data_IF_646414377420
#
_entry.id   IF_646414377420
#
_cell.length_a   1.000
_cell.length_b   1.000
_cell.length_c   1.000
_cell.angle_alpha   90.00
_cell.angle_beta   90.00
_cell.angle_gamma   90.00
#
_symmetry.space_group_name_H-M   'P 1'
#
loop_
_entity.id
_entity.type
_entity.pdbx_description
1 polymer ?
#
# COMPACT_ATOMS: atom_id res chain seq x y z
N UNK A 1 -5.08 -5.03 17.55
CA UNK A 1 -3.78 -5.91 18.10
C UNK A 1 -2.72 -5.67 18.71
N UNK A 2 -1.59 -5.18 18.00
CA UNK A 2 -0.95 -4.10 19.09
C UNK A 2 -0.69 -3.78 20.45
N UNK A 3 -2.43 -2.98 20.46
CA UNK A 3 -2.61 -2.37 21.62
C UNK A 3 -2.89 -3.20 22.38
N UNK A 4 -3.08 -4.40 22.35
CA UNK A 4 -3.77 -5.46 23.15
C UNK A 4 -2.75 -7.09 23.49
N UNK A 5 -1.82 -6.59 22.31
CA UNK A 5 -0.30 -7.80 22.43
C UNK A 5 0.17 -7.72 24.36
N UNK A 6 0.16 -8.74 24.88
CA UNK A 6 1.22 -8.39 26.19
C UNK A 6 2.89 -8.86 25.98
N UNK A 7 3.18 -9.34 24.47
CA UNK A 7 4.50 -9.10 23.67
C UNK A 7 4.43 -8.88 22.71
N UNK A 8 5.38 -7.43 22.05
CA UNK A 8 5.34 -7.39 20.52
C UNK A 8 6.74 -7.59 20.13
N UNK A 9 7.31 -8.41 19.17
CA UNK A 9 8.58 -8.98 18.71
C UNK A 9 8.72 -8.08 17.49
N UNK A 10 8.88 -6.89 17.64
CA UNK A 10 9.20 -5.98 16.38
C UNK A 10 10.52 -6.47 15.65
N UNK A 11 10.77 -6.14 14.07
CA UNK A 11 11.42 -7.24 13.39
C UNK A 11 11.84 -5.84 12.13
N UNK A 12 12.92 -5.51 12.26
CA UNK A 12 13.19 -3.96 11.03
C UNK A 12 12.23 -3.03 11.40
N UNK A 13 11.73 -2.76 12.10
CA UNK A 13 10.59 -1.60 12.38
C UNK A 13 11.11 -0.41 13.05
N UNK A 14 11.14 0.92 12.51
CA UNK A 14 11.53 2.18 13.38
C UNK A 14 10.29 2.71 14.09
N UNK A 15 9.34 2.26 14.43
CA UNK A 15 8.48 2.47 15.19
C UNK A 15 7.57 4.11 14.53
N UNK A 16 7.62 4.56 13.10
CA UNK A 16 7.38 5.91 12.95
C UNK A 16 5.61 5.76 12.82
N UNK A 17 4.99 7.17 13.55
CA UNK A 17 4.22 7.52 12.91
C UNK A 17 3.18 6.46 12.29
N UNK A 18 3.44 6.32 11.06
CA UNK A 18 2.58 5.17 10.33
C UNK A 18 2.18 4.07 11.06
N UNK A 19 3.19 3.56 11.54
CA UNK A 19 2.83 2.07 12.31
C UNK A 19 1.97 2.69 13.72
N UNK A 20 2.90 3.54 14.37
CA UNK A 20 2.18 3.51 16.30
C UNK A 20 0.86 4.93 16.03
N UNK A 21 1.00 5.26 14.99
CA UNK A 21 -0.33 6.43 15.31
C UNK A 21 0.19 7.56 16.72
N UNK A 22 -0.59 7.21 17.87
CA UNK A 22 0.13 8.08 18.63
C UNK A 22 1.48 6.94 19.69
N UNK A 23 2.29 7.68 19.61
CA UNK A 23 3.28 6.43 19.79
C UNK A 23 3.14 6.30 21.32
N UNK A 24 3.00 7.09 22.46
CA UNK A 24 2.85 6.97 23.82
C UNK A 24 1.81 5.73 24.41
N UNK A 25 0.67 6.03 22.97
CA UNK A 25 -0.45 4.64 23.40
C UNK A 25 -0.13 3.47 22.59
N UNK A 26 0.81 3.13 21.73
CA UNK A 26 1.00 2.00 21.07
C UNK A 26 2.01 1.15 21.69
N UNK A 27 1.18 -0.05 21.98
CA UNK A 27 1.77 -1.38 23.10
C UNK A 27 2.07 -0.60 24.19
N UNK A 28 1.10 -0.37 25.28
CA UNK A 28 1.30 0.71 26.27
C UNK A 28 2.01 -0.15 27.64
N UNK A 29 1.63 -1.31 27.49
CA UNK A 29 1.35 -2.49 28.34
C UNK A 29 2.38 -3.69 28.26
N UNK A 30 2.48 -4.03 26.90
CA UNK A 30 2.90 -5.15 26.52
C UNK A 30 4.65 -4.81 26.32
N UNK A 31 5.25 -5.91 26.37
CA UNK A 31 6.89 -5.95 26.58
C UNK A 31 7.18 -6.07 24.89
N UNK A 32 8.26 -4.99 24.55
CA UNK A 32 8.39 -4.62 23.35
C UNK A 32 9.89 -5.29 23.17
N UNK A 33 10.29 -6.18 22.38
CA UNK A 33 11.39 -7.24 22.03
C UNK A 33 11.61 -6.62 20.27
N UNK A 34 12.61 -6.01 19.97
CA UNK A 34 13.31 -5.29 19.01
C UNK A 34 14.41 -5.24 18.48
N UNK A 35 14.32 -5.97 17.19
CA UNK A 35 15.06 -6.77 16.70
C UNK A 35 15.81 -5.95 15.48
N UNK A 36 16.91 -4.86 15.45
CA UNK A 36 16.98 -4.52 14.13
C UNK A 36 18.73 -4.69 13.64
N UNK A 37 18.89 -4.54 12.55
CA UNK A 37 20.90 -3.97 12.37
C UNK A 37 21.21 -2.63 12.47
N UNK A 38 20.23 -2.11 12.68
CA UNK A 38 20.89 -0.37 12.73
C UNK A 38 20.59 -0.12 13.94
N UNK A 39 21.83 -0.15 15.06
CA UNK A 39 21.77 0.30 16.47
C UNK A 39 21.04 1.65 16.79
N UNK A 40 21.21 2.46 15.66
CA UNK A 40 20.58 4.14 15.68
C UNK A 40 19.23 3.93 15.69
N UNK A 41 18.46 3.27 14.96
CA UNK A 41 17.31 2.77 15.11
C UNK A 41 16.74 2.60 15.90
N UNK A 42 16.96 1.29 17.31
CA UNK A 42 16.83 0.99 18.35
C UNK A 42 16.21 2.27 19.28
N UNK A 43 15.35 1.90 19.85
CA UNK A 43 14.83 3.12 21.11
C UNK A 43 14.72 4.77 20.52
N UNK A 44 14.82 4.38 19.37
CA UNK A 44 14.67 5.78 18.77
C UNK A 44 13.58 6.62 18.92
N UNK A 45 12.22 6.41 18.70
CA UNK A 45 10.57 6.23 18.71
C UNK A 45 9.98 6.04 19.41
N UNK A 46 10.30 4.65 19.86
CA UNK A 46 9.62 3.91 21.16
C UNK A 46 10.38 2.93 21.91
N UNK A 47 10.74 2.98 23.44
CA UNK A 47 11.25 2.72 24.15
C UNK A 47 11.35 0.81 23.53
N UNK A 48 12.05 -0.08 23.82
CA UNK A 48 12.22 -1.30 23.89
C UNK A 48 12.52 -2.26 24.94
N UNK A 49 11.75 -2.94 25.54
CA UNK A 49 12.38 -3.50 26.41
C UNK A 49 13.38 -4.79 26.89
N UNK A 50 13.15 -5.51 25.57
CA UNK A 50 14.63 -5.79 25.22
C UNK A 50 15.14 -5.61 23.57
N UNK A 51 16.30 -5.03 23.36
CA UNK A 51 16.81 -4.44 22.44
C UNK A 51 17.55 -5.86 21.85
N UNK A 52 17.30 -5.88 20.79
CA UNK A 52 18.64 -7.39 19.91
C UNK A 52 19.14 -6.07 18.34
N UNK A 53 20.20 -5.84 18.75
CA UNK A 53 21.16 -5.35 17.30
C UNK A 53 21.70 -6.75 16.21
N UNK A 54 20.61 -7.05 14.97
CA UNK A 54 21.12 -8.17 15.03
C UNK A 54 20.55 -8.04 13.30
N UNK A 55 20.87 -8.83 12.40
CA UNK A 55 20.41 -9.51 11.60
C UNK A 55 19.18 -9.73 11.65
N UNK A 56 17.73 -9.41 11.04
CA UNK A 56 16.70 -10.35 11.71
C UNK A 56 16.81 -11.61 11.42
N UNK A 57 17.10 -12.33 10.09
CA UNK A 57 17.17 -13.87 9.67
C UNK A 57 18.53 -14.90 10.59
N UNK A 58 19.31 -13.99 11.07
CA UNK A 58 20.27 -14.53 12.19
C UNK A 58 19.60 -14.44 13.83
N UNK A 59 18.92 -13.68 13.91
CA UNK A 59 18.18 -13.41 15.07
C UNK A 59 17.13 -14.70 15.38
N UNK A 60 15.82 -14.30 14.29
CA UNK A 60 14.70 -15.16 14.45
C UNK A 60 15.02 -17.18 13.85
N UNK A 61 16.63 -16.94 13.60
CA UNK A 61 17.14 -18.42 13.24
C UNK A 61 17.84 -19.13 14.67
N UNK A 62 18.29 -17.84 15.60
CA UNK A 62 19.06 -17.92 17.09
C UNK A 62 17.41 -18.45 17.76
N UNK A 63 16.62 -17.65 17.59
CA UNK A 63 14.92 -17.82 18.39
C UNK A 63 14.80 -19.45 17.90
N UNK A 64 14.63 -19.48 16.68
CA UNK A 64 14.05 -21.16 16.38
C UNK A 64 14.37 -21.94 16.99
N UNK A 65 16.09 -21.92 16.91
CA UNK A 65 17.13 -23.23 17.54
C UNK A 65 16.65 -23.23 19.01
N UNK A 66 16.22 -22.29 19.55
CA UNK A 66 16.54 -21.84 21.41
C UNK A 66 14.80 -22.82 21.80
N UNK A 67 13.60 -22.23 21.01
CA UNK A 67 12.60 -22.91 21.07
C UNK A 67 12.21 -24.18 20.46
N UNK A 68 12.89 -25.03 19.84
CA UNK A 68 12.73 -26.15 19.31
C UNK A 68 13.46 -26.79 20.50
N UNK A 69 14.06 -26.66 21.39
CA UNK A 69 14.67 -27.01 22.29
C UNK A 69 13.83 -27.27 23.39
N UNK A 70 12.63 -25.99 23.84
CA UNK A 70 11.75 -25.95 24.71
C UNK A 70 10.16 -26.66 24.09
N UNK A 71 9.82 -28.00 24.76
CA UNK A 71 8.39 -28.30 24.53
C UNK A 71 7.05 -26.92 24.33
N UNK A 72 7.04 -25.91 23.89
CA UNK A 72 6.08 -24.74 24.21
C UNK A 72 4.76 -25.50 23.48
N UNK A 73 4.02 -26.24 24.37
CA UNK A 73 2.62 -26.74 24.15
C UNK A 73 1.59 -25.80 23.99
N UNK A 74 1.40 -24.32 24.54
CA UNK A 74 1.20 -23.71 24.70
C UNK A 74 0.26 -23.10 23.35
N UNK A 75 -1.55 -23.59 23.77
CA UNK A 75 -2.58 -23.06 22.74
C UNK A 75 -2.55 -21.89 22.83
N UNK A 76 -2.50 -20.71 22.13
CA UNK A 76 -2.94 -19.37 22.45
C UNK A 76 -4.44 -19.13 22.16
N UNK A 77 -5.11 -19.99 22.60
CA UNK A 77 -6.74 -20.10 21.84
C UNK A 77 -7.51 -18.73 22.20
N UNK A 78 -7.16 -18.65 23.19
CA UNK A 78 -7.73 -17.21 23.60
C UNK A 78 -7.26 -16.01 23.23
N UNK A 79 -6.15 -15.79 22.85
CA UNK A 79 -5.69 -14.46 21.89
C UNK A 79 -6.48 -15.00 20.47
N UNK A 80 -6.12 -15.84 19.75
CA UNK A 80 -6.49 -16.53 18.51
C UNK A 80 -8.04 -16.40 18.52
N UNK A 81 -9.65 -16.20 19.72
CA UNK A 81 -10.72 -16.29 19.34
C UNK A 81 -11.00 -14.18 19.89
N UNK A 82 -10.00 -13.52 20.48
CA UNK A 82 -9.80 -12.21 20.44
C UNK A 82 -9.49 -11.78 19.45
N UNK A 83 -8.43 -11.73 18.27
CA UNK A 83 -8.42 -11.34 17.00
C UNK A 83 -9.03 -11.75 16.57
N UNK A 84 -9.90 -13.07 16.31
CA UNK A 84 -11.37 -13.63 15.15
C UNK A 84 -12.44 -12.40 15.48
N UNK A 85 -12.29 -12.43 16.98
CA UNK A 85 -13.54 -11.38 17.55
C UNK A 85 -13.55 -9.48 16.96
N UNK A 86 -12.08 -9.52 16.81
CA UNK A 86 -11.82 -8.23 16.15
C UNK A 86 -11.93 -7.75 14.60
N UNK A 87 -11.55 -8.90 14.14
CA UNK A 87 -11.64 -9.14 12.40
C UNK A 87 -13.28 -9.27 12.16
N UNK A 88 -13.51 -9.70 12.80
CA UNK A 88 -15.53 -9.99 12.72
C UNK A 88 -16.18 -8.63 12.86
N UNK A 89 -15.62 -7.94 13.88
CA UNK A 89 -16.06 -6.74 14.26
C UNK A 89 -15.92 -5.29 13.41
N UNK A 90 -14.52 -5.55 12.89
CA UNK A 90 -13.74 -4.57 11.83
C UNK A 90 -13.17 -5.31 10.33
N UNK A 91 -13.98 -5.97 9.84
CA UNK A 91 -13.54 -6.87 8.39
C UNK A 91 -13.07 -5.60 7.54
N UNK A 92 -11.59 -5.62 7.14
CA UNK A 92 -11.63 -4.91 5.69
C UNK A 92 -12.71 -5.02 4.39
N UNK A 93 -13.42 -4.71 4.85
CA UNK A 93 -14.46 -4.44 3.73
C UNK A 93 -14.70 -2.97 3.06
N UNK A 94 -15.16 -2.77 2.27
CA UNK A 94 -15.49 -1.41 1.52
C UNK A 94 -16.83 -1.75 0.68
N UNK A 95 -17.35 -0.72 0.78
CA UNK A 95 -18.85 -0.23 0.07
C UNK A 95 -18.65 1.60 -0.16
N UNK A 96 -19.62 1.23 -1.38
CA UNK A 96 -19.98 3.07 -1.39
C UNK A 96 -20.99 3.07 -0.54
N UNK A 97 -20.11 4.24 0.21
CA UNK A 97 -21.14 5.02 1.12
C UNK A 97 -21.48 6.26 0.95
N UNK A 98 -22.74 6.75 1.70
CA UNK A 98 -23.32 8.14 1.29
C UNK A 98 -22.11 9.67 1.38
N UNK A 99 -21.26 9.11 2.41
CA UNK A 99 -20.18 9.65 2.39
C UNK A 99 -19.15 9.94 1.07
N UNK A 100 -18.95 8.69 0.60
CA UNK A 100 -18.10 8.31 -1.04
C UNK A 100 -19.34 9.42 -2.04
N UNK A 101 -20.34 9.05 -2.10
CA UNK A 101 -21.26 9.79 -3.48
C UNK A 101 -21.64 11.36 -3.22
N UNK A 102 -21.30 11.71 -1.58
CA UNK A 102 -21.01 13.16 -1.59
C UNK A 102 -20.22 13.58 -1.70
N UNK A 103 -18.73 13.26 -1.49
CA UNK A 103 -17.66 13.86 -2.14
C UNK A 103 -17.66 14.58 -3.42
N UNK A 104 -16.68 15.54 -3.55
CA UNK A 104 -16.52 16.36 -4.42
C UNK A 104 -16.46 15.68 -5.93
N UNK A 105 -15.47 15.11 -5.54
CA UNK A 105 -14.98 14.51 -6.64
C UNK A 105 -15.90 13.47 -7.32
N UNK A 106 -16.69 13.27 -6.60
CA UNK A 106 -17.91 11.63 -7.25
C UNK A 106 -18.89 12.33 -7.44
N UNK A 107 -19.41 13.86 -7.13
CA UNK A 107 -20.43 15.10 -7.49
C UNK A 107 -19.87 15.38 -8.97
N UNK A 108 -18.78 16.17 -8.97
CA UNK A 108 -18.13 16.37 -10.04
C UNK A 108 -18.53 15.22 -11.32
N UNK A 109 -17.68 13.97 -11.16
CA UNK A 109 -18.08 12.89 -11.89
C UNK A 109 -19.11 12.19 -12.32
N UNK A 110 -19.65 12.16 -11.21
CA UNK A 110 -21.13 11.12 -11.74
C UNK A 110 -22.46 12.35 -11.43
N UNK A 111 -22.15 13.51 -12.31
CA UNK A 111 -23.55 13.88 -11.60
C UNK A 111 -24.86 13.48 -13.22
N UNK A 112 -26.09 13.06 -11.89
CA UNK A 112 -26.74 13.00 -12.69
C UNK A 112 -26.93 11.23 -13.60
N UNK A 113 -26.21 10.69 -13.13
CA UNK A 113 -25.68 8.97 -13.30
C UNK A 113 -25.76 8.10 -12.30
N UNK A 114 -26.64 7.24 -12.46
CA UNK A 114 -26.54 6.29 -10.91
C UNK A 114 -25.99 5.47 -11.80
N UNK A 115 -24.73 5.35 -11.85
CA UNK A 115 -23.64 4.33 -12.42
C UNK A 115 -23.02 3.83 -11.62
N UNK A 116 -22.66 2.57 -11.65
CA UNK A 116 -22.04 1.52 -10.80
C UNK A 116 -20.70 2.10 -10.42
N UNK A 117 -20.23 2.40 -9.18
CA UNK A 117 -19.02 2.93 -8.99
C UNK A 117 -17.89 1.90 -8.66
N UNK A 118 -16.43 2.33 -9.66
CA UNK A 118 -15.23 1.16 -9.51
C UNK A 118 -14.45 1.60 -8.73
N UNK A 119 -14.44 0.62 -6.95
CA UNK A 119 -13.73 1.17 -5.66
C UNK A 119 -12.25 0.61 -6.15
N UNK A 120 -11.39 1.44 -5.59
CA UNK A 120 -9.96 0.80 -5.95
C UNK A 120 -9.80 -1.12 -5.58
N UNK A 121 -10.35 -0.99 -4.30
CA UNK A 121 -10.02 -2.40 -3.27
C UNK A 121 -10.98 -3.59 -4.24
N UNK A 122 -11.80 -3.06 -4.98
CA UNK A 122 -12.33 -3.96 -6.17
C UNK A 122 -11.33 -4.30 -6.91
N UNK A 123 -10.87 -3.47 -7.88
CA UNK A 123 -9.52 -3.74 -8.79
C UNK A 123 -9.02 -4.63 -8.18
N UNK A 124 -7.91 -4.30 -7.17
CA UNK A 124 -7.20 -4.70 -6.74
C UNK A 124 -7.43 -6.32 -5.72
N UNK A 125 -8.82 -6.57 -5.93
CA UNK A 125 -8.89 -8.03 -5.42
C UNK A 125 -9.29 -8.80 -7.26
N UNK A 126 -9.85 -8.11 -7.60
CA UNK A 126 -10.20 -8.75 -9.20
C UNK A 126 -8.66 -8.74 -9.67
N UNK A 127 -7.65 -8.23 -9.76
CA UNK A 127 -6.32 -8.08 -10.20
C UNK A 127 -5.84 -9.81 -9.31
N UNK A 128 -6.17 -9.82 -8.29
CA UNK A 128 -5.72 -11.04 -7.27
C UNK A 128 -6.75 -11.88 -7.87
N UNK A 129 -7.63 -12.20 -7.95
CA UNK A 129 -8.58 -13.20 -8.62
C UNK A 129 -7.52 -13.84 -9.92
N UNK A 130 -7.69 -12.42 -10.99
CA UNK A 130 -7.77 -13.22 -12.55
C UNK A 130 -6.06 -12.99 -12.60
N UNK A 131 -4.65 -12.74 -11.52
CA UNK A 131 -3.55 -13.79 -11.77
C UNK A 131 -3.53 -14.84 -10.73
N UNK A 132 -4.71 -15.62 -10.22
CA UNK A 132 -4.34 -16.39 -9.06
C UNK A 132 -3.40 -16.06 -8.30
N UNK A 133 -3.18 -14.36 -8.00
CA UNK A 133 -2.39 -14.09 -6.60
C UNK A 133 -1.13 -14.20 -7.27
N UNK A 134 -0.36 -14.78 -8.47
CA UNK A 134 0.81 -14.69 -8.92
C UNK A 134 1.46 -13.65 -9.09
N UNK A 135 0.64 -12.82 -9.38
CA UNK A 135 1.37 -11.88 -10.30
C UNK A 135 2.44 -11.01 -9.03
N UNK A 136 3.49 -10.15 -9.72
CA UNK A 136 4.81 -9.42 -8.85
C UNK A 136 3.95 -8.28 -8.88
N UNK A 137 3.58 -7.75 -7.85
CA UNK A 137 3.03 -6.20 -7.89
C UNK A 137 3.88 -4.93 -7.27
N UNK A 138 3.99 -3.95 -7.98
CA UNK A 138 4.76 -2.87 -7.75
C UNK A 138 4.12 -1.69 -7.49
N UNK A 139 4.28 -1.10 -6.78
CA UNK A 139 3.90 0.17 -6.47
C UNK A 139 3.69 1.77 -6.18
N UNK A 140 3.15 2.69 -7.01
CA UNK A 140 4.35 4.39 -6.52
C UNK A 140 3.32 4.53 -4.99
N UNK A 141 3.36 5.37 -4.45
CA UNK A 141 2.98 6.31 -3.33
C UNK A 141 2.23 7.23 -3.43
N UNK A 142 0.88 6.19 -2.62
CA UNK A 142 -0.31 7.12 -2.56
C UNK A 142 -1.35 6.37 -1.60
N UNK A 143 -2.95 6.27 -1.86
CA UNK A 143 -3.83 5.56 -1.40
C UNK A 143 -3.78 4.05 -1.80
N UNK A 144 -3.03 4.19 -3.59
CA UNK A 144 -3.23 2.51 -4.22
C UNK A 144 -2.13 1.66 -3.35
N UNK A 145 -1.11 2.44 -2.88
CA UNK A 145 -0.20 1.88 -2.21
C UNK A 145 -0.93 1.00 -0.66
N UNK A 146 -1.53 1.76 -0.20
CA UNK A 146 -2.07 1.12 0.88
C UNK A 146 -3.20 -0.13 0.88
N UNK A 147 -4.14 0.58 -0.47
CA UNK A 147 -5.20 -0.64 -0.98
C UNK A 147 -4.35 -2.24 -1.30
N UNK A 148 -3.05 -1.56 -1.90
CA UNK A 148 -2.58 -2.63 -2.56
C UNK A 148 -2.11 -4.03 -1.49
N UNK A 149 -1.57 -3.30 -0.48
CA UNK A 149 -0.90 -3.81 0.55
C UNK A 149 -1.89 -4.26 1.44
N UNK A 150 -3.48 -4.01 1.45
CA UNK A 150 -4.39 -4.44 2.27
C UNK A 150 -5.22 -5.56 1.65
N UNK A 151 -5.36 -5.55 -0.09
CA UNK A 151 -6.43 -6.24 -0.38
C UNK A 151 -5.84 -7.23 -1.29
N UNK A 152 -4.58 -7.45 -1.89
CA UNK A 152 -3.94 -7.96 -2.59
C UNK A 152 -3.35 -8.90 -1.29
N UNK A 153 -3.60 -10.29 -1.42
CA UNK A 153 -2.87 -11.39 -0.59
C UNK A 153 -1.63 -12.23 -1.42
N UNK A 154 -0.75 -11.35 -0.77
CA UNK A 154 0.50 -11.87 -1.21
C UNK A 154 1.34 -13.27 -0.83
N UNK A 155 1.60 -14.10 -1.13
CA UNK A 155 1.63 -15.63 -0.84
C UNK A 155 3.15 -15.86 -0.33
N UNK A 156 4.01 -14.97 -1.50
CA UNK A 156 5.25 -15.18 -1.27
C UNK A 156 6.38 -14.38 -1.11
N UNK A 157 7.80 -13.86 -0.54
CA UNK A 157 8.07 -12.86 -0.15
C UNK A 157 9.09 -11.97 -1.66
N UNK A 158 9.18 -11.29 -1.79
CA UNK A 158 9.50 -10.54 -2.82
C UNK A 158 8.47 -10.72 -3.80
N UNK A 159 7.23 -10.42 -3.47
CA UNK A 159 5.95 -10.21 -4.16
C UNK A 159 5.49 -8.96 -4.57
N UNK A 160 6.05 -7.63 -3.13
CA UNK A 160 5.65 -6.89 -3.13
C UNK A 160 7.13 -5.54 -3.44
N UNK A 161 6.60 -4.97 -4.18
CA UNK A 161 8.09 -4.24 -4.53
C UNK A 161 7.07 -2.79 -4.68
N UNK A 162 7.46 -1.95 -3.16
CA UNK A 162 7.25 -0.83 -2.80
C UNK A 162 8.13 0.01 -1.97
N UNK A 163 8.19 1.25 -2.62
CA UNK A 163 8.76 2.32 -1.51
C UNK A 163 8.28 3.31 -0.15
N UNK A 164 8.07 1.52 0.54
CA UNK A 164 7.68 1.72 2.07
C UNK A 164 8.73 2.36 2.91
N UNK A 165 9.97 2.51 2.80
CA UNK A 165 10.80 3.30 3.93
C UNK A 165 11.31 5.04 3.53
N UNK A 166 11.04 5.23 2.20
CA UNK A 166 10.89 6.45 2.27
C UNK A 166 10.10 7.28 1.10
N UNK A 167 8.49 6.56 0.58
CA UNK A 167 8.02 6.72 0.09
C UNK A 167 7.77 7.66 -0.73
N UNK A 168 8.68 7.26 -2.13
CA UNK A 168 8.88 7.85 -3.18
C UNK A 168 7.86 7.89 -4.02
N UNK A 169 7.55 8.45 -4.74
CA UNK A 169 6.32 8.49 -5.77
C UNK A 169 6.76 8.46 -6.89
N UNK A 170 6.42 7.71 -7.96
CA UNK A 170 6.99 7.55 -9.26
C UNK A 170 8.08 6.64 -9.34
N UNK A 171 8.45 5.62 -8.04
CA UNK A 171 8.88 4.41 -8.37
C UNK A 171 8.08 3.33 -8.56
N UNK A 172 6.68 3.24 -8.87
CA UNK A 172 6.16 2.01 -9.09
C UNK A 172 6.49 1.36 -10.42
N UNK A 173 6.20 2.00 -11.70
CA UNK A 173 6.47 1.72 -12.83
C UNK A 173 7.62 1.33 -13.42
N UNK A 174 8.92 2.00 -13.11
CA UNK A 174 10.45 1.41 -13.26
C UNK A 174 10.46 0.88 -12.60
N UNK A 175 10.05 0.57 -10.89
CA UNK A 175 10.10 -0.88 -10.61
C UNK A 175 9.78 -2.41 -11.00
N UNK A 176 8.41 -2.13 -11.65
CA UNK A 176 7.71 -2.91 -12.79
C UNK A 176 8.51 -3.28 -13.77
N UNK A 177 8.86 -2.39 -14.68
CA UNK A 177 10.18 -2.74 -15.39
C UNK A 177 11.27 -3.62 -14.94
N UNK A 178 12.28 -3.33 -13.84
CA UNK A 178 13.00 -4.07 -13.49
C UNK A 178 12.60 -5.59 -13.23
N UNK A 179 11.41 -5.59 -12.59
CA UNK A 179 10.98 -6.87 -11.81
C UNK A 179 10.97 -7.84 -13.01
N UNK A 180 10.01 -6.91 -14.46
CA UNK A 180 9.97 -7.69 -15.54
C UNK A 180 11.08 -8.87 -16.16
N UNK A 181 12.18 -7.43 -16.67
CA UNK A 181 13.47 -7.87 -16.70
C UNK A 181 13.86 -9.19 -16.16
N UNK A 182 13.90 -8.87 -14.46
CA UNK A 182 14.66 -10.07 -13.77
C UNK A 182 13.55 -11.55 -13.50
N UNK A 183 12.23 -10.99 -14.20
CA UNK A 183 11.16 -12.47 -13.95
C UNK A 183 10.25 -12.13 -15.29
N UNK A 184 11.24 -12.91 -16.34
CA UNK A 184 10.83 -12.82 -17.57
C UNK A 184 9.01 -13.37 -17.97
N UNK A 185 9.23 -14.49 -17.56
CA UNK A 185 8.13 -15.41 -17.29
C UNK A 185 6.71 -14.65 -16.25
N UNK A 186 6.98 -13.92 -15.15
CA UNK A 186 5.95 -13.99 -14.46
C UNK A 186 5.11 -12.70 -15.24
N UNK A 187 3.69 -12.40 -14.58
CA UNK A 187 3.67 -11.28 -14.46
C UNK A 187 3.54 -9.95 -14.20
N UNK A 188 3.85 -8.76 -14.13
CA UNK A 188 4.34 -8.18 -13.40
C UNK A 188 3.02 -6.54 -13.90
N UNK A 189 2.70 -6.47 -12.19
CA UNK A 189 1.76 -5.43 -12.44
C UNK A 189 1.77 -4.30 -11.27
N UNK A 190 2.08 -2.58 -12.21
CA UNK A 190 1.90 -1.75 -11.00
C UNK A 190 0.98 -1.18 -10.94
N UNK A 191 0.28 -0.83 -9.86
CA UNK A 191 -0.84 -0.51 -8.92
C UNK A 191 -0.63 0.92 -8.54
N UNK A 192 -0.52 1.85 -9.52
CA UNK A 192 -0.11 3.91 -9.07
C UNK A 192 -1.85 4.40 -9.25
N UNK A 193 -1.33 5.61 -8.82
CA UNK A 193 -2.14 6.44 -8.56
C UNK A 193 -1.82 7.75 -9.66
N UNK A 194 -2.73 8.44 -9.94
CA UNK A 194 -2.50 9.63 -11.41
C UNK A 194 -1.23 10.25 -11.02
N UNK A 195 -1.42 11.11 -9.51
CA UNK A 195 0.50 11.37 -9.64
C UNK A 195 1.45 11.00 -9.51
N UNK A 196 1.64 9.91 -9.07
CA UNK A 196 2.75 9.20 -8.77
C UNK A 196 3.30 8.86 -10.16
N UNK A 197 2.25 8.05 -10.93
CA UNK A 197 2.79 7.22 -11.96
C UNK A 197 3.48 8.79 -13.01
N UNK A 198 2.72 9.56 -12.91
CA UNK A 198 2.76 11.51 -13.98
C UNK A 198 4.73 11.44 -13.31
N UNK A 199 5.27 11.11 -12.32
CA UNK A 199 6.85 11.75 -11.41
C UNK A 199 7.58 10.59 -12.57
N UNK A 200 7.31 9.60 -12.98
CA UNK A 200 8.08 8.85 -14.00
C UNK A 200 7.56 8.26 -15.45
N UNK A 201 6.71 9.03 -16.14
CA UNK A 201 5.77 8.80 -17.04
C UNK A 201 6.82 8.49 -18.74
N UNK A 202 8.15 9.27 -18.25
CA UNK A 202 9.18 9.01 -18.95
C UNK A 202 9.34 7.56 -19.63
N UNK A 203 9.46 6.28 -18.27
CA UNK A 203 9.85 5.28 -18.82
C UNK A 203 8.59 4.28 -19.68
N UNK A 204 7.57 4.78 -19.89
CA UNK A 204 7.02 4.35 -21.05
C UNK A 204 7.76 4.27 -22.68
N UNK A 205 8.62 5.21 -22.66
CA UNK A 205 9.67 5.11 -23.54
C UNK A 205 10.52 3.94 -23.71
N UNK A 206 10.95 3.74 -22.05
CA UNK A 206 11.74 2.49 -21.96
C UNK A 206 11.26 0.87 -21.80
N UNK A 207 10.01 1.46 -22.28
CA UNK A 207 9.21 0.00 -22.11
C UNK A 207 8.97 -0.32 -23.26
N UNK A 208 8.79 0.90 -23.99
CA UNK A 208 8.66 0.77 -25.36
C UNK A 208 9.74 0.05 -26.27
N UNK A 209 10.89 0.79 -26.21
CA UNK A 209 11.85 0.85 -26.90
C UNK A 209 12.90 -0.64 -26.45
N UNK A 210 13.17 -1.14 -25.11
CA UNK A 210 13.23 -2.18 -24.50
C UNK A 210 12.06 -3.67 -24.58
N UNK A 211 10.90 -3.20 -24.94
CA UNK A 211 9.90 -4.61 -25.03
C UNK A 211 9.85 -5.12 -23.96
N UNK A 212 9.78 -4.47 -22.93
CA UNK A 212 9.30 -4.52 -21.36
C UNK A 212 7.71 -4.77 -21.01
N UNK A 213 7.21 -6.14 -20.94
CA UNK A 213 5.68 -5.87 -20.93
C UNK A 213 5.36 -6.09 -19.54
N UNK A 214 5.65 -5.06 -18.98
CA UNK A 214 5.05 -4.75 -17.54
C UNK A 214 3.40 -3.70 -17.91
N UNK A 215 2.44 -4.72 -17.24
CA UNK A 215 1.46 -3.48 -16.91
C UNK A 215 1.21 -2.53 -15.98
N UNK A 216 0.61 -1.70 -16.23
CA UNK A 216 0.15 -0.58 -15.09
C UNK A 216 -1.42 -0.09 -14.80
N UNK A 217 -1.80 -0.45 -14.00
CA UNK A 217 -3.45 0.18 -13.32
C UNK A 217 -3.00 1.18 -12.82
N UNK A 218 -3.58 2.51 -13.36
CA UNK A 218 -3.78 4.00 -12.96
C UNK A 218 -5.02 3.92 -12.00
N UNK A 219 -4.97 4.07 -10.99
CA UNK A 219 -6.28 4.47 -10.39
C UNK A 219 -6.52 6.01 -9.98
N UNK A 220 -7.09 6.37 -10.92
CA UNK A 220 -7.39 7.80 -11.44
C UNK A 220 -8.45 8.55 -10.96
N UNK A 221 -8.44 9.45 -9.37
CA UNK A 221 -9.05 9.89 -8.88
C UNK A 221 -8.73 11.72 -8.97
N UNK A 222 -8.04 12.00 -9.76
CA UNK A 222 -7.01 13.69 -9.96
C UNK A 222 -6.49 13.86 -8.50
N UNK A 223 -6.44 13.34 -7.86
CA UNK A 223 -5.61 14.66 -6.25
C UNK A 223 -5.12 13.70 -5.52
N UNK A 224 -3.91 14.01 -5.00
CA UNK A 224 -3.02 13.28 -4.25
C UNK A 224 -3.49 13.06 -2.89
N UNK A 225 -4.37 11.51 -3.41
CA UNK A 225 -5.62 11.30 -2.19
C UNK A 225 -4.87 10.73 -0.63
N UNK A 226 -3.83 10.11 -0.72
CA UNK A 226 -3.48 10.40 0.51
C UNK A 226 -3.34 11.58 1.71
N UNK A 227 -2.63 12.69 0.69
CA UNK A 227 -2.69 13.86 1.07
C UNK A 227 -4.18 14.90 1.58
N UNK A 228 -4.91 14.17 0.64
CA UNK A 228 -6.66 14.73 1.19
C UNK A 228 -7.36 14.17 2.61
N UNK A 229 -6.54 12.47 2.39
CA UNK A 229 -7.01 11.81 3.83
C UNK A 229 -6.51 12.60 4.89
N UNK A 230 -5.29 13.30 4.77
CA UNK A 230 -4.28 13.88 5.91
C UNK A 230 -5.10 15.12 6.54
N UNK A 231 -5.69 15.95 5.37
CA UNK A 231 -5.67 17.18 5.46
C UNK A 231 -7.57 17.03 5.90
N UNK A 232 -7.96 16.08 5.98
CA UNK A 232 -9.24 15.63 6.36
C UNK A 232 -9.39 15.20 7.30
N UNK A 233 -8.55 14.66 7.97
CA UNK A 233 -8.54 14.12 9.15
C UNK A 233 -7.71 15.19 10.44
N UNK A 234 -7.07 16.04 9.96
CA UNK A 234 -6.31 16.46 10.88
C UNK A 234 -6.30 18.15 10.97
N UNK A 235 -6.53 18.20 9.51
CA UNK A 235 -6.49 20.01 9.20
C UNK A 235 -7.81 20.53 8.60
N UNK A 236 -8.95 19.72 9.21
CA UNK A 236 -10.50 20.31 9.21
C UNK A 236 -11.00 20.20 7.17
N UNK A 237 -10.34 19.78 6.05
CA UNK A 237 -10.42 19.45 5.19
C UNK A 237 -10.01 20.91 4.42
N UNK A 238 -8.82 21.37 5.24
CA UNK A 238 -8.17 22.58 4.26
C UNK A 238 -7.58 22.13 3.40
N UNK A 239 -7.54 22.72 2.05
CA UNK A 239 -6.86 21.77 1.00
C UNK A 239 -5.41 22.89 0.39
N UNK A 240 -4.31 22.13 0.42
CA UNK A 240 -2.96 22.31 0.31
C UNK A 240 -2.31 22.26 -1.37
N UNK A 241 -3.52 22.42 -2.50
CA UNK A 241 -3.46 22.27 -3.70
C UNK A 241 -3.40 20.78 -4.42
N UNK A 242 -3.67 19.92 -3.41
CA UNK A 242 -4.17 18.74 -3.59
C UNK A 242 -4.96 17.59 -5.09
N UNK A 243 -5.74 19.00 -5.44
CA UNK A 243 -6.76 18.27 -7.02
C UNK A 243 -5.28 18.39 -7.93
N UNK A 244 -5.22 17.67 -9.05
CA UNK A 244 -4.46 17.17 -10.07
C UNK A 244 -4.97 17.67 -11.38
N UNK A 245 -6.45 18.09 -11.55
CA UNK A 245 -7.01 18.01 -12.52
C UNK A 245 -6.95 19.57 -13.10
N UNK A 246 -7.35 20.32 -14.19
CA UNK A 246 -8.24 21.35 -14.42
C UNK A 246 -8.83 21.93 -13.23
N UNK A 247 -9.01 22.83 -12.78
CA UNK A 247 -10.08 24.05 -11.77
C UNK A 247 -10.95 24.59 -12.14
N UNK A 248 -10.83 24.63 -13.55
CA UNK A 248 -11.83 25.55 -14.44
C UNK A 248 -12.62 24.77 -15.32
N UNK A 249 -12.15 23.42 -15.08
CA UNK A 249 -13.19 22.22 -15.82
C UNK A 249 -12.77 20.85 -15.25
N UNK A 250 -13.20 20.79 -14.31
CA UNK A 250 -13.67 19.97 -12.92
C UNK A 250 -13.86 18.44 -13.65
N UNK A 251 -14.73 18.51 -14.99
CA UNK A 251 -15.51 17.55 -15.63
C UNK A 251 -14.18 16.50 -16.45
N UNK A 252 -13.27 17.61 -17.08
CA UNK A 252 -11.80 17.33 -17.93
C UNK A 252 -11.17 16.40 -16.96
N UNK A 253 -10.81 15.05 -17.72
CA UNK A 253 -9.71 14.10 -16.96
C UNK A 253 -8.26 14.66 -17.70
N UNK A 254 -7.75 15.10 -16.36
CA UNK A 254 -6.57 15.49 -17.06
C UNK A 254 -5.31 15.32 -16.22
N UNK A 255 -4.14 15.24 -16.37
CA UNK A 255 -4.06 14.55 -18.27
C UNK A 255 -4.43 13.49 -18.62
N UNK A 256 -4.33 13.63 -20.05
CA UNK A 256 -4.69 12.53 -20.54
C UNK A 256 -4.16 11.66 -21.05
N UNK A 257 -4.14 10.36 -20.24
CA UNK A 257 -3.54 9.16 -19.89
C UNK A 257 -3.34 8.38 -21.10
N UNK A 258 -4.41 8.26 -22.07
CA UNK A 258 -4.57 7.73 -23.22
C UNK A 258 -3.60 8.17 -24.39
N UNK A 259 -3.80 9.63 -24.65
CA UNK A 259 -3.02 10.36 -25.45
C UNK A 259 -1.81 10.26 -25.18
N UNK A 260 -1.54 10.49 -24.08
CA UNK A 260 0.20 10.56 -23.54
C UNK A 260 0.86 8.82 -23.45
N UNK A 261 0.00 7.44 -23.38
CA UNK A 261 0.50 6.67 -23.59
C UNK A 261 0.59 6.20 -25.15
N UNK A 262 -0.59 6.43 -26.02
CA UNK A 262 -0.38 6.92 -27.38
C UNK A 262 0.62 7.18 -27.84
N UNK A 263 1.56 8.25 -27.41
CA UNK A 263 2.48 9.28 -27.77
C UNK A 263 3.62 8.77 -27.47
N UNK A 264 4.24 7.52 -26.81
CA UNK A 264 4.68 6.14 -26.10
C UNK A 264 4.46 4.86 -26.94
N UNK A 265 3.45 5.36 -27.87
CA UNK A 265 3.51 3.91 -28.73
C UNK A 265 3.53 2.54 -27.65
N UNK A 266 2.37 2.86 -26.13
CA UNK A 266 2.35 1.96 -25.06
C UNK A 266 0.34 2.01 -25.68
N UNK A 267 -0.34 0.49 -25.72
CA UNK A 267 -1.43 0.73 -25.54
C UNK A 267 -1.88 0.82 -24.30
N UNK A 268 -3.09 1.56 -24.34
CA UNK A 268 -3.86 1.74 -22.84
C UNK A 268 -5.27 2.16 -22.91
N UNK A 269 -6.66 1.64 -22.31
CA UNK A 269 -7.64 1.78 -21.83
C UNK A 269 -8.12 2.30 -20.81
N UNK A 270 -9.22 3.16 -21.16
CA UNK A 270 -9.58 3.68 -20.16
C UNK A 270 -10.46 2.92 -19.75
N UNK A 271 -10.99 2.73 -18.43
CA UNK A 271 -12.19 1.92 -17.87
C UNK A 271 -12.93 2.76 -16.94
N UNK A 272 -14.52 3.14 -17.11
CA UNK A 272 -14.97 4.18 -16.08
C UNK A 272 -15.98 3.47 -15.35
N UNK A 273 -16.62 2.23 -15.71
CA UNK A 273 -17.70 1.80 -14.92
C UNK A 273 -17.79 0.16 -15.30
#
# INVERSE_FOLDING_TARGET
IAHGADLLLACGVRFDDRVTGKVDKFCETGTIVHIDIDPSGIKKNKPANLPIVSDVKYAIGRLNEMLRKRSLQKKFTKWHEQIDSWKKRAPFGYRVTDEVMKSQHMRDHLAGQEKEVILPQMVIELLYELTDGEAIITTGVGQHQMWAGQYYKFKFPRQLLTSAGLGAMGYGYPAALGAKVACPDRQVVDIDGDGSFLMNVQELATAHIEKIAAKAIILNNQHLGMVVQWEDKFYEGNRGHTYLGDPDNRKLIYPDYIAMAKSFNVPCQRVMY
#
